data_IF_396817746258
#
_entry.id   IF_396817746258
#
_cell.length_a   1.000
_cell.length_b   1.000
_cell.length_c   1.000
_cell.angle_alpha   90.00
_cell.angle_beta   90.00
_cell.angle_gamma   90.00
#
_symmetry.space_group_name_H-M   'P 1'
#
loop_
_entity.id
_entity.type
_entity.pdbx_description
1 polymer ?
#
# COMPACT_ATOMS: atom_id res chain seq x y z
N UNK A 1 3.04 -0.50 11.27
CA UNK A 1 3.63 0.79 10.40
C UNK A 1 2.65 1.62 9.94
N UNK A 2 3.20 2.59 9.85
CA UNK A 2 1.74 3.87 9.31
C UNK A 2 3.00 4.65 8.93
N UNK A 3 2.62 5.29 7.47
CA UNK A 3 3.23 6.10 6.88
C UNK A 3 2.63 6.86 5.72
N UNK A 4 2.44 8.31 5.73
CA UNK A 4 2.14 9.75 4.86
C UNK A 4 3.03 9.55 3.81
N UNK A 5 2.84 9.52 2.47
CA UNK A 5 3.78 9.08 1.59
C UNK A 5 3.42 10.44 0.44
N UNK A 6 2.67 11.23 1.16
CA UNK A 6 2.12 12.46 -0.19
C UNK A 6 2.62 12.24 -1.50
N UNK A 7 1.58 11.53 -1.54
CA UNK A 7 1.44 10.76 -2.94
C UNK A 7 2.65 10.82 -4.11
N UNK A 8 4.09 10.83 -3.31
CA UNK A 8 5.50 10.52 -3.80
C UNK A 8 6.17 8.58 -3.92
N UNK A 9 5.69 8.31 -5.00
CA UNK A 9 6.63 7.58 -5.36
C UNK A 9 7.55 6.51 -4.44
N UNK A 10 8.65 7.14 -5.03
CA UNK A 10 10.02 6.97 -4.12
C UNK A 10 9.89 6.41 -2.08
N UNK A 11 8.85 7.74 -1.89
CA UNK A 11 8.67 7.32 -0.53
C UNK A 11 7.44 6.10 0.22
N UNK A 12 6.63 5.81 -0.98
CA UNK A 12 5.81 4.82 -0.55
C UNK A 12 6.57 3.57 -1.22
N UNK A 13 7.87 3.47 -1.95
CA UNK A 13 8.85 1.75 -2.16
C UNK A 13 9.35 2.39 -0.60
N UNK A 14 9.97 2.86 -0.29
CA UNK A 14 10.90 3.10 0.79
C UNK A 14 10.16 2.52 1.85
N UNK A 15 9.07 2.93 2.42
CA UNK A 15 8.29 2.84 3.36
C UNK A 15 7.72 1.01 3.42
N UNK A 16 7.37 0.48 1.69
CA UNK A 16 7.20 -0.70 1.98
C UNK A 16 8.73 -1.24 2.30
N UNK A 17 9.59 -1.16 1.91
CA UNK A 17 10.80 -1.52 2.00
C UNK A 17 11.22 -1.61 3.49
N UNK A 18 10.74 -0.48 4.27
CA UNK A 18 11.18 -0.29 5.87
C UNK A 18 10.56 -1.76 6.34
N UNK A 19 9.24 -1.77 5.71
CA UNK A 19 8.13 -2.81 6.55
C UNK A 19 8.54 -4.53 6.49
N UNK A 20 9.01 -4.07 4.84
CA UNK A 20 9.75 -5.51 4.93
C UNK A 20 11.14 -5.86 5.88
N UNK A 21 12.05 -5.32 6.05
CA UNK A 21 13.39 -4.55 6.39
C UNK A 21 12.65 -5.34 8.20
N UNK A 22 12.05 -4.69 9.01
CA UNK A 22 11.79 -4.87 10.26
C UNK A 22 10.80 -5.67 10.09
N UNK A 23 10.26 -6.43 9.73
CA UNK A 23 9.34 -7.51 9.46
C UNK A 23 7.78 -7.50 10.33
N UNK A 24 7.58 -6.08 9.89
CA UNK A 24 6.15 -5.64 10.05
C UNK A 24 4.72 -6.17 9.41
N UNK A 25 4.24 -6.53 10.34
CA UNK A 25 3.03 -7.71 8.96
C UNK A 25 1.71 -6.34 8.57
N UNK A 26 1.22 -4.86 9.14
CA UNK A 26 0.53 -4.16 8.35
C UNK A 26 1.60 -3.09 8.08
N UNK A 27 1.04 -2.06 7.17
CA UNK A 27 1.44 -1.22 6.73
C UNK A 27 0.52 -0.06 6.52
N UNK A 28 -0.30 0.64 7.16
CA UNK A 28 -1.17 1.68 6.53
C UNK A 28 -0.49 3.12 5.54
N UNK A 29 -0.81 3.06 4.39
CA UNK A 29 -0.31 3.96 3.88
C UNK A 29 -1.27 5.17 3.52
N UNK A 30 -1.05 6.70 3.79
CA UNK A 30 -1.81 7.54 3.41
C UNK A 30 -1.05 8.56 2.61
N UNK A 31 -1.98 8.89 1.79
CA UNK A 31 -2.01 10.16 0.56
C UNK A 31 -1.14 9.06 -0.12
N UNK A 32 -1.67 7.53 -0.55
CA UNK A 32 -0.55 6.64 -1.40
C UNK A 32 -0.74 7.65 -2.95
N UNK A 33 0.97 7.13 -3.28
CA UNK A 33 0.87 6.82 -4.60
C UNK A 33 0.43 5.89 -5.51
N UNK A 34 -0.19 6.56 -6.35
CA UNK A 34 -1.02 5.27 -7.21
C UNK A 34 -0.83 5.82 -9.19
N UNK A 35 -1.27 5.29 -9.75
CA UNK A 35 -0.94 5.68 -11.01
C UNK A 35 -2.19 7.01 -11.22
N UNK A 36 -1.95 7.64 -12.45
CA UNK A 36 -2.37 9.26 -12.86
C UNK A 36 -3.80 8.29 -13.28
N UNK A 37 -3.69 7.26 -14.13
CA UNK A 37 -4.71 6.76 -14.67
C UNK A 37 -5.95 5.76 -13.45
N UNK A 38 -6.72 6.37 -12.83
CA UNK A 38 -7.18 5.92 -11.53
C UNK A 38 -8.03 4.31 -11.99
N UNK A 39 -8.56 4.37 -13.30
CA UNK A 39 -9.39 3.10 -14.28
C UNK A 39 -8.32 2.27 -14.03
N UNK A 40 -7.27 2.27 -14.18
CA UNK A 40 -5.75 1.58 -14.14
C UNK A 40 -6.01 0.66 -13.45
N UNK A 41 -6.28 1.26 -11.98
CA UNK A 41 -6.52 0.57 -10.58
C UNK A 41 -4.53 0.10 -9.99
N UNK A 42 -3.51 0.93 -10.59
CA UNK A 42 -2.12 0.56 -10.72
C UNK A 42 -1.36 1.24 -9.61
N UNK A 43 -1.00 0.22 -8.40
CA UNK A 43 -0.30 0.61 -7.55
C UNK A 43 1.01 0.56 -7.74
N UNK A 44 2.16 0.61 -6.06
CA UNK A 44 3.01 0.10 -6.57
C UNK A 44 3.19 -1.31 -5.74
N UNK A 45 3.28 -2.46 -6.95
CA UNK A 45 3.30 -3.92 -5.74
C UNK A 45 4.35 -4.30 -4.90
N UNK A 46 4.04 -5.17 -4.14
CA UNK A 46 5.03 -6.02 -3.54
C UNK A 46 5.41 -7.25 -3.36
N UNK A 47 6.52 -7.89 -3.02
CA UNK A 47 6.00 -9.44 -3.54
C UNK A 47 5.48 -10.08 -2.07
N UNK A 48 5.60 -9.52 -1.06
CA UNK A 48 5.53 -9.84 0.11
C UNK A 48 4.22 -9.88 1.01
N UNK A 49 3.39 -8.65 0.51
CA UNK A 49 2.54 -8.15 0.94
C UNK A 49 1.34 -8.00 -0.07
N UNK A 50 -0.03 -8.27 0.25
CA UNK A 50 -1.50 -8.04 -0.21
C UNK A 50 -1.45 -6.25 -0.08
N UNK A 51 -2.22 -6.12 -0.73
CA UNK A 51 -2.22 -4.91 -0.73
C UNK A 51 -4.00 -4.29 -1.29
N UNK A 52 -4.72 -3.64 0.14
CA UNK A 52 -6.09 -3.27 0.22
C UNK A 52 -6.17 -2.40 0.03
N UNK A 53 -7.43 -1.64 -0.74
CA UNK A 53 -8.22 -0.07 -0.77
C UNK A 53 -9.19 -0.43 0.58
N UNK A 54 -9.78 0.77 1.14
CA UNK A 54 -10.96 0.53 1.55
C UNK A 54 -12.03 1.01 0.75
N UNK A 55 -11.85 1.57 -0.16
CA UNK A 55 -13.20 1.64 -1.12
C UNK A 55 -12.37 0.10 -2.09
N UNK A 56 -14.49 -0.55 -2.30
CA UNK A 56 -14.55 -1.65 -3.51
C UNK A 56 -14.60 -0.95 -4.51
N UNK A 57 -14.41 0.37 -5.01
CA UNK A 57 -14.54 1.04 -6.10
C UNK A 57 -13.87 2.50 -6.54
N UNK A 58 -12.66 2.68 -7.32
CA UNK A 58 -12.18 3.83 -7.79
C UNK A 58 -12.96 4.81 -8.30
N UNK A 59 -13.86 5.58 -7.82
CA UNK A 59 -14.54 6.78 -8.79
C UNK A 59 -13.66 8.09 -7.96
N UNK A 60 -12.75 8.00 -6.92
CA UNK A 60 -12.12 8.88 -7.08
C UNK A 60 -10.73 7.99 -6.45
N UNK A 61 -9.51 8.74 -6.24
CA UNK A 61 -7.93 8.47 -5.47
C UNK A 61 -8.31 8.40 -4.18
N UNK A 62 -7.88 7.06 -4.05
CA UNK A 62 -7.78 6.41 -2.61
C UNK A 62 -6.80 7.11 -1.54
N UNK A 63 -7.35 7.50 -0.58
CA UNK A 63 -6.25 8.36 0.14
C UNK A 63 -5.91 7.69 1.50
N UNK A 64 -5.87 6.36 1.55
CA UNK A 64 -5.18 5.48 1.98
C UNK A 64 -5.41 4.00 1.51
N UNK A 65 -4.06 3.13 1.75
CA UNK A 65 -3.90 1.65 1.22
C UNK A 65 -3.38 0.92 2.47
N UNK A 66 -3.96 -0.58 2.77
CA UNK A 66 -3.51 -0.99 3.39
C UNK A 66 -2.38 -2.39 3.18
N UNK A 67 -1.03 -2.20 2.89
CA UNK A 67 -0.89 -3.40 2.91
C UNK A 67 -0.56 -4.37 3.90
N UNK A 68 -0.47 -5.80 3.87
CA UNK A 68 -0.90 -6.47 4.86
C UNK A 68 0.60 -8.16 4.29
N UNK A 69 1.20 -8.18 5.10
CA UNK A 69 2.41 -9.13 4.79
C UNK A 69 1.76 -10.61 4.32
N UNK A 70 2.54 -11.48 3.10
CA UNK A 70 1.89 -12.98 2.85
C UNK A 70 2.59 -13.59 4.00
N UNK A 71 2.00 -14.04 5.10
CA UNK A 71 2.46 -14.91 5.95
C UNK A 71 1.46 -16.10 6.13
N UNK A 72 2.04 -17.40 6.57
CA UNK A 72 1.12 -18.09 6.92
C UNK A 72 0.46 -18.42 7.82
N UNK A 73 -0.70 -17.60 7.68
CA UNK A 73 -1.87 -17.19 9.14
C UNK A 73 -2.63 -15.97 9.26
N UNK A 74 -2.54 -15.13 8.51
CA UNK A 74 -2.61 -13.65 8.65
C UNK A 74 -3.47 -14.32 7.16
N UNK A 75 -5.04 -13.80 7.80
CA UNK A 75 -6.29 -14.78 6.68
C UNK A 75 -6.78 -12.99 6.91
N UNK A 76 -6.40 -12.00 5.74
CA UNK A 76 -6.79 -11.03 5.79
C UNK A 76 -9.00 -10.75 5.22
#
# INVERSE_FOLDING_TARGET
>A
MQANVRRGANAHSIALKLVQENEIDILLVQAPWILRNIYARRLIPHPNFLCFSPLSEWHSRPRVLIYVRKSHGLHP
#
